data_IF_913105056800
#
_entry.id   IF_913105056800
#
_cell.length_a   1.000
_cell.length_b   1.000
_cell.length_c   1.000
_cell.angle_alpha   90.00
_cell.angle_beta   90.00
_cell.angle_gamma   90.00
#
_symmetry.space_group_name_H-M   'P 1'
#
loop_
_entity.id
_entity.type
_entity.pdbx_description
1 polymer ?
#
# COMPACT_ATOMS: atom_id res chain seq x y z
N UNK A 1 -26.04 -19.85 -71.40
CA UNK A 1 -25.77 -18.90 -69.72
C UNK A 1 -26.76 -19.91 -68.99
N UNK A 2 -26.72 -20.67 -68.52
CA UNK A 2 -25.68 -21.67 -67.87
C UNK A 2 -25.15 -21.28 -66.74
N UNK A 3 -26.09 -21.11 -65.88
CA UNK A 3 -25.73 -20.36 -64.32
C UNK A 3 -27.03 -20.38 -62.89
N UNK A 4 -27.94 -20.48 -62.93
CA UNK A 4 -28.97 -20.39 -62.12
C UNK A 4 -30.29 -21.87 -61.66
N UNK A 5 -29.80 -22.92 -62.87
CA UNK A 5 -30.51 -24.32 -62.65
C UNK A 5 -29.47 -24.79 -61.65
N UNK A 6 -28.14 -24.65 -61.06
CA UNK A 6 -27.45 -25.51 -60.42
C UNK A 6 -27.28 -25.08 -59.02
N UNK A 7 -27.41 -23.96 -58.46
CA UNK A 7 -27.46 -23.78 -56.87
C UNK A 7 -29.06 -23.93 -56.18
N UNK A 8 -30.07 -24.65 -56.35
CA UNK A 8 -31.12 -25.10 -56.32
C UNK A 8 -31.44 -26.46 -55.92
N UNK A 9 -30.99 -27.47 -56.18
CA UNK A 9 -30.36 -28.69 -56.13
C UNK A 9 -29.53 -29.18 -55.06
N UNK A 10 -28.50 -28.06 -54.76
CA UNK A 10 -27.38 -28.36 -53.75
C UNK A 10 -27.92 -27.87 -52.80
N UNK A 11 -28.49 -27.05 -52.57
CA UNK A 11 -29.95 -26.65 -51.10
C UNK A 11 -30.68 -27.56 -50.58
N UNK A 12 -31.17 -28.73 -51.41
CA UNK A 12 -32.28 -29.72 -50.63
C UNK A 12 -31.32 -31.01 -50.52
N UNK A 13 -29.90 -30.96 -50.74
CA UNK A 13 -28.93 -32.20 -50.03
C UNK A 13 -28.46 -32.69 -49.02
N UNK A 14 -28.51 -30.81 -48.25
CA UNK A 14 -27.64 -31.19 -46.79
C UNK A 14 -28.76 -31.48 -45.90
N UNK A 15 -29.90 -31.76 -45.95
CA UNK A 15 -31.13 -32.30 -45.07
C UNK A 15 -30.90 -33.64 -44.61
N UNK A 16 -29.95 -33.91 -45.05
CA UNK A 16 -30.57 -35.43 -44.82
C UNK A 16 -29.79 -36.67 -43.88
N UNK A 17 -28.59 -35.74 -43.24
CA UNK A 17 -27.44 -36.63 -42.27
C UNK A 17 -27.95 -35.63 -40.80
N UNK A 18 -28.52 -36.42 -40.27
CA UNK A 18 -29.12 -36.65 -38.71
C UNK A 18 -28.62 -36.08 -38.03
N UNK A 19 -28.38 -34.73 -37.69
CA UNK A 19 -28.15 -34.25 -36.51
C UNK A 19 -29.21 -34.16 -34.93
N UNK A 20 -28.32 -34.55 -34.58
CA UNK A 20 -29.81 -35.23 -32.91
C UNK A 20 -29.94 -33.68 -32.03
N UNK A 21 -31.31 -33.56 -32.50
CA UNK A 21 -31.83 -32.25 -31.39
C UNK A 21 -30.69 -32.54 -30.03
N UNK A 22 -30.25 -31.02 -29.88
CA UNK A 22 -29.97 -30.49 -28.91
C UNK A 22 -30.48 -30.10 -27.97
N UNK A 23 -30.94 -30.66 -27.37
CA UNK A 23 -31.20 -29.94 -26.07
C UNK A 23 -31.32 -28.64 -25.42
N UNK A 24 -32.89 -28.11 -25.59
CA UNK A 24 -32.56 -26.43 -24.85
C UNK A 24 -32.40 -26.65 -23.50
N UNK A 25 -31.69 -27.29 -23.28
CA UNK A 25 -31.39 -27.19 -21.63
C UNK A 25 -29.93 -26.13 -21.15
N UNK A 26 -30.56 -25.28 -20.05
CA UNK A 26 -29.48 -24.36 -19.34
C UNK A 26 -28.80 -23.17 -20.69
N UNK A 27 -29.58 -22.60 -20.93
CA UNK A 27 -28.98 -20.99 -20.65
C UNK A 27 -28.68 -20.42 -19.73
N UNK A 28 -27.26 -20.75 -19.46
CA UNK A 28 -26.40 -19.86 -18.60
C UNK A 28 -26.70 -18.75 -18.30
N UNK A 29 -27.26 -18.32 -17.38
CA UNK A 29 -28.13 -16.47 -17.46
C UNK A 29 -26.19 -15.83 -17.16
N UNK A 30 -25.70 -15.26 -18.27
CA UNK A 30 -24.74 -14.54 -18.22
C UNK A 30 -24.71 -13.75 -17.28
N UNK A 31 -23.53 -13.57 -16.31
CA UNK A 31 -23.28 -13.10 -15.18
C UNK A 31 -23.78 -11.27 -15.23
N UNK A 32 -24.37 -10.49 -14.58
CA UNK A 32 -24.37 -8.98 -14.83
C UNK A 32 -23.41 -8.59 -14.88
N UNK A 33 -22.66 -7.67 -16.09
CA UNK A 33 -21.61 -6.72 -16.35
C UNK A 33 -21.79 -6.01 -15.39
N UNK A 34 -20.75 -5.85 -14.29
CA UNK A 34 -20.44 -5.31 -13.30
C UNK A 34 -19.58 -3.86 -13.80
N UNK A 35 -20.07 -2.95 -13.69
CA UNK A 35 -18.80 -1.47 -13.56
C UNK A 35 -17.59 -1.48 -13.36
N UNK A 36 -16.53 -1.20 -14.35
CA UNK A 36 -15.02 -1.60 -14.74
C UNK A 36 -14.96 -2.94 -15.07
N UNK A 37 -15.58 -3.86 -15.42
CA UNK A 37 -15.68 -5.39 -16.78
C UNK A 37 -15.00 -5.07 -18.10
N UNK A 38 -15.33 -3.66 -18.25
CA UNK A 38 -14.64 -3.17 -19.77
C UNK A 38 -12.99 -3.27 -19.43
N UNK A 39 -12.04 -2.80 -18.02
CA UNK A 39 -10.92 -2.88 -17.87
C UNK A 39 -10.96 -3.99 -17.72
N UNK A 40 -11.05 -5.00 -17.30
CA UNK A 40 -10.83 -6.36 -17.45
C UNK A 40 -10.46 -7.25 -18.70
N UNK A 41 -11.34 -7.01 -19.40
CA UNK A 41 -11.43 -7.43 -21.06
C UNK A 41 -10.09 -6.67 -21.77
N UNK A 42 -9.88 -5.19 -21.79
CA UNK A 42 -9.00 -4.71 -21.80
C UNK A 42 -7.73 -5.09 -21.83
N UNK A 43 -7.60 -5.58 -20.67
CA UNK A 43 -6.22 -6.43 -20.13
C UNK A 43 -6.06 -7.94 -20.61
N UNK A 44 -7.85 -8.35 -21.54
CA UNK A 44 -7.14 -9.72 -22.17
C UNK A 44 -7.87 -10.87 -21.28
N UNK A 45 -8.93 -10.66 -19.80
CA UNK A 45 -9.82 -11.44 -19.03
C UNK A 45 -10.28 -12.18 -20.37
N UNK A 46 -10.61 -13.68 -19.70
CA UNK A 46 -12.40 -13.72 -20.14
C UNK A 46 -13.37 -13.56 -19.58
N UNK A 47 -14.52 -13.62 -19.76
CA UNK A 47 -15.75 -13.25 -19.42
C UNK A 47 -16.22 -14.35 -18.11
N UNK A 48 -16.35 -13.56 -17.19
CA UNK A 48 -16.90 -14.11 -16.13
C UNK A 48 -17.59 -15.21 -15.36
N UNK A 49 -17.15 -16.12 -14.71
CA UNK A 49 -17.66 -17.59 -14.24
C UNK A 49 -18.50 -17.24 -12.90
N UNK A 50 -19.03 -18.10 -13.27
CA UNK A 50 -20.32 -18.04 -11.74
C UNK A 50 -19.87 -19.06 -11.21
N UNK A 51 -19.26 -18.97 -9.71
CA UNK A 51 -18.50 -20.21 -8.73
C UNK A 51 -19.24 -19.87 -7.64
N UNK A 52 -20.26 -19.30 -7.42
CA UNK A 52 -21.47 -19.43 -6.47
C UNK A 52 -21.93 -20.51 -5.57
N UNK A 53 -22.29 -21.13 -4.73
CA UNK A 53 -21.86 -22.69 -4.33
C UNK A 53 -20.61 -23.75 -4.47
N UNK A 54 -19.99 -23.21 -5.83
CA UNK A 54 -19.16 -24.54 -6.25
C UNK A 54 -18.09 -24.83 -5.20
N UNK A 55 -17.65 -26.21 -4.52
CA UNK A 55 -16.62 -26.50 -4.30
C UNK A 55 -15.52 -26.76 -4.86
N UNK A 56 -15.50 -26.49 -6.14
CA UNK A 56 -13.90 -26.65 -6.84
C UNK A 56 -14.30 -25.90 -8.76
N UNK A 57 -13.32 -25.55 -9.28
CA UNK A 57 -13.18 -25.07 -10.33
C UNK A 57 -12.12 -26.16 -11.01
N UNK A 58 -11.95 -27.32 -11.09
CA UNK A 58 -10.97 -27.94 -11.56
C UNK A 58 -11.47 -28.53 -13.19
N UNK A 59 -12.93 -28.56 -13.31
CA UNK A 59 -13.91 -28.80 -13.93
C UNK A 59 -13.71 -27.73 -15.15
N UNK A 60 -13.39 -26.42 -14.71
CA UNK A 60 -13.19 -25.21 -15.81
C UNK A 60 -12.27 -24.57 -16.33
N UNK A 61 -10.78 -25.54 -15.71
CA UNK A 61 -9.60 -25.32 -15.86
C UNK A 61 -8.41 -26.89 -16.02
N UNK A 62 -7.90 -26.80 -17.12
CA UNK A 62 -7.58 -28.22 -17.37
C UNK A 62 -5.70 -28.04 -16.55
N UNK A 63 -5.16 -28.99 -15.94
CA UNK A 63 -4.28 -29.10 -15.12
C UNK A 63 -3.15 -28.69 -15.74
N UNK A 64 -2.86 -28.45 -17.28
CA UNK A 64 -1.75 -28.05 -17.55
C UNK A 64 -2.08 -26.21 -18.07
N UNK A 65 -2.85 -25.69 -17.41
CA UNK A 65 -3.43 -24.39 -17.86
C UNK A 65 -4.08 -23.83 -17.10
N UNK A 66 -3.64 -24.48 -15.62
CA UNK A 66 -3.87 -23.41 -14.10
C UNK A 66 -3.11 -22.53 -13.80
N UNK A 67 -1.95 -22.42 -13.96
CA UNK A 67 -0.58 -20.84 -13.61
C UNK A 67 -1.66 -19.91 -14.40
N UNK A 68 -1.50 -18.82 -13.76
CA UNK A 68 -1.97 -17.52 -14.32
C UNK A 68 -2.07 -16.56 -13.44
N UNK A 69 -3.27 -15.59 -13.71
CA UNK A 69 -3.52 -14.39 -12.87
C UNK A 69 -5.48 -14.97 -12.65
N UNK A 70 -5.48 -14.29 -11.42
CA UNK A 70 -7.24 -14.36 -11.49
C UNK A 70 -7.48 -13.51 -11.11
N UNK A 71 -9.22 -13.57 -11.39
CA UNK A 71 -9.65 -12.49 -10.64
C UNK A 71 -10.71 -12.71 -10.00
N UNK A 72 -11.31 -12.22 -8.75
CA UNK A 72 -12.56 -12.84 -8.22
C UNK A 72 -13.27 -11.92 -7.95
N UNK A 73 -14.62 -11.87 -7.98
CA UNK A 73 -15.98 -11.09 -7.57
C UNK A 73 -16.60 -11.25 -6.55
N UNK A 74 -16.64 -10.63 -6.11
CA UNK A 74 -17.85 -10.35 -4.23
C UNK A 74 -19.30 -10.32 -4.68
N UNK A 75 -19.79 -10.30 -3.52
CA UNK A 75 -21.55 -10.20 -4.31
C UNK A 75 -21.73 -8.24 -3.83
N UNK A 76 -20.16 -7.78 -3.20
CA UNK A 76 -20.34 -6.31 -2.76
C UNK A 76 -20.04 -5.68 -4.26
N UNK A 77 -19.86 -5.90 -4.97
CA UNK A 77 -19.12 -5.46 -6.55
C UNK A 77 -17.25 -5.57 -6.24
N UNK A 78 -16.79 -5.77 -5.17
CA UNK A 78 -15.65 -5.48 -4.81
C UNK A 78 -14.72 -7.13 -5.82
N UNK A 79 -13.48 -6.60 -6.25
CA UNK A 79 -12.56 -7.83 -6.44
C UNK A 79 -11.68 -8.17 -5.90
N UNK A 80 -10.97 -9.30 -6.28
CA UNK A 80 -9.26 -9.53 -5.98
C UNK A 80 -8.78 -10.23 -7.06
N UNK A 81 -7.48 -9.77 -7.15
CA UNK A 81 -6.55 -9.71 -8.63
C UNK A 81 -5.86 -10.70 -7.77
N UNK A 82 -5.17 -11.61 -8.16
CA UNK A 82 -3.92 -12.33 -7.72
C UNK A 82 -3.26 -13.50 -8.51
N UNK A 83 -2.16 -13.48 -8.72
CA UNK A 83 -1.34 -14.54 -9.15
C UNK A 83 -1.57 -16.48 -8.32
N UNK A 84 -1.62 -17.12 -9.21
CA UNK A 84 -1.66 -18.61 -8.95
C UNK A 84 -0.91 -19.58 -10.20
N UNK A 85 0.43 -20.84 -9.40
CA UNK A 85 0.68 -21.66 -9.86
C UNK A 85 -0.52 -22.51 -10.65
N UNK A 86 -1.50 -22.90 -9.50
CA UNK A 86 -2.39 -23.61 -9.66
C UNK A 86 -3.96 -22.96 -9.07
N UNK A 87 -4.30 -22.48 -10.21
CA UNK A 87 -5.80 -21.62 -9.80
C UNK A 87 -6.94 -22.86 -9.14
N UNK A 88 -7.00 -23.62 -9.26
CA UNK A 88 -7.86 -24.22 -8.39
C UNK A 88 -7.75 -24.66 -7.13
N UNK A 89 -6.16 -24.60 -6.66
CA UNK A 89 -5.99 -24.56 -5.11
C UNK A 89 -6.30 -23.46 -4.99
N UNK A 90 -6.10 -22.07 -5.74
CA UNK A 90 -6.13 -21.16 -5.46
C UNK A 90 -7.52 -20.78 -4.82
N UNK A 91 -8.43 -20.76 -5.28
CA UNK A 91 -9.57 -21.08 -5.65
C UNK A 91 -10.32 -21.69 -3.99
N UNK A 92 -9.81 -23.11 -3.86
CA UNK A 92 -10.62 -23.91 -2.39
C UNK A 92 -10.20 -23.16 -1.65
N UNK A 93 -8.61 -22.02 -1.51
CA UNK A 93 -8.68 -21.59 -0.65
C UNK A 93 -9.02 -19.98 -0.19
N UNK A 94 -9.53 -19.63 -1.31
CA UNK A 94 -10.43 -18.31 -1.02
C UNK A 94 -11.41 -18.31 -0.74
N UNK A 95 -12.41 -19.57 -1.15
CA UNK A 95 -13.92 -20.06 -0.71
C UNK A 95 -13.85 -20.19 0.93
N UNK A 96 -12.84 -20.79 1.24
CA UNK A 96 -13.03 -21.07 2.85
C UNK A 96 -13.00 -19.63 3.45
N UNK A 97 -12.04 -18.75 3.00
CA UNK A 97 -12.12 -17.51 3.63
C UNK A 97 -13.22 -16.18 2.99
N UNK A 98 -13.67 -16.24 2.09
CA UNK A 98 -14.72 -15.76 1.85
C UNK A 98 -16.23 -16.53 1.57
N UNK A 99 -16.79 -15.91 1.90
CA UNK A 99 -18.30 -16.75 1.85
C UNK A 99 -19.15 -16.26 0.52
N UNK A 100 -19.10 -14.59 0.54
CA UNK A 100 -19.59 -13.99 -0.55
C UNK A 100 -18.70 -13.65 -1.91
N UNK A 101 -18.13 -15.10 -2.12
CA UNK A 101 -17.15 -15.02 -3.37
C UNK A 101 -18.40 -15.42 -4.51
N UNK A 102 -18.94 -14.58 -5.46
CA UNK A 102 -19.42 -14.66 -6.89
C UNK A 102 -19.23 -15.16 -7.48
N UNK A 103 -17.97 -14.72 -7.90
CA UNK A 103 -17.52 -15.07 -9.89
C UNK A 103 -15.93 -15.14 -9.50
N UNK A 104 -15.79 -16.02 -10.65
CA UNK A 104 -13.90 -15.80 -10.64
C UNK A 104 -14.13 -15.43 -12.97
N UNK A 105 -12.68 -14.64 -12.85
CA UNK A 105 -11.84 -14.66 -14.70
C UNK A 105 -10.49 -15.13 -13.94
N UNK A 106 -9.63 -16.06 -14.90
CA UNK A 106 -8.87 -16.46 -15.19
C UNK A 106 -7.80 -16.42 -16.47
N UNK A 107 -6.79 -15.52 -16.44
CA UNK A 107 -6.25 -15.84 -17.56
C UNK A 107 -4.76 -16.15 -17.42
N UNK A 108 -4.25 -17.22 -17.98
CA UNK A 108 -3.43 -18.49 -18.29
C UNK A 108 -1.92 -17.48 -18.62
N UNK A 109 -1.03 -17.58 -17.51
CA UNK A 109 0.43 -16.52 -17.75
C UNK A 109 1.31 -18.04 -17.21
N UNK A 110 2.83 -17.93 -17.94
CA UNK A 110 4.10 -18.41 -17.86
C UNK A 110 4.26 -18.17 -16.42
N UNK A 111 4.80 -19.00 -15.37
CA UNK A 111 5.66 -18.49 -14.43
C UNK A 111 6.58 -17.81 -14.11
N UNK A 112 7.20 -17.38 -15.55
CA UNK A 112 8.19 -16.57 -15.18
C UNK A 112 7.62 -14.71 -15.47
N UNK A 113 6.05 -14.89 -15.73
CA UNK A 113 5.79 -13.55 -16.01
C UNK A 113 4.90 -13.30 -14.65
N UNK A 114 4.76 -14.07 -13.85
CA UNK A 114 3.35 -13.74 -13.32
C UNK A 114 3.42 -12.83 -12.30
N UNK A 115 4.76 -12.08 -11.83
CA UNK A 115 4.77 -11.27 -10.96
C UNK A 115 4.65 -10.20 -11.71
N UNK A 116 5.61 -9.83 -12.29
CA UNK A 116 5.11 -8.56 -13.92
C UNK A 116 4.19 -8.22 -13.86
N UNK A 117 2.78 -9.48 -14.94
CA UNK A 117 1.72 -8.94 -15.48
C UNK A 117 1.04 -9.00 -14.18
N UNK A 118 0.69 -9.36 -13.06
CA UNK A 118 0.11 -9.05 -11.24
C UNK A 118 0.08 -8.16 -11.54
N UNK A 119 1.27 -7.27 -11.46
CA UNK A 119 1.57 -5.48 -11.24
C UNK A 119 0.83 -4.85 -12.26
N UNK A 120 1.17 -5.15 -13.21
CA UNK A 120 0.74 -4.20 -14.07
C UNK A 120 -0.88 -4.42 -14.36
N UNK A 121 -1.52 -5.87 -13.93
CA UNK A 121 -2.99 -5.84 -14.05
C UNK A 121 -3.68 -5.08 -12.49
N UNK A 122 -2.89 -5.14 -11.32
CA UNK A 122 -3.43 -4.39 -10.42
C UNK A 122 -3.16 -2.88 -10.33
N UNK A 123 -2.34 -2.28 -10.76
CA UNK A 123 -1.84 -1.03 -11.43
C UNK A 123 -2.94 -0.06 -12.43
N UNK A 124 -3.40 -1.28 -13.48
CA UNK A 124 -4.17 -0.77 -14.42
C UNK A 124 -5.69 -0.85 -13.52
N UNK A 125 -6.34 -1.73 -12.65
CA UNK A 125 -7.05 -1.73 -12.18
C UNK A 125 -7.35 -0.79 -11.00
N UNK A 126 -6.74 0.06 -10.37
CA UNK A 126 -6.11 0.42 -9.67
C UNK A 126 -6.47 1.76 -9.83
N UNK A 127 -5.92 2.21 -11.11
CA UNK A 127 -5.87 3.73 -11.79
C UNK A 127 -7.32 3.68 -12.42
N UNK A 128 -7.96 2.89 -12.75
CA UNK A 128 -9.69 3.26 -12.88
C UNK A 128 -10.60 2.71 -11.93
N UNK A 129 -10.14 2.95 -10.41
CA UNK A 129 -11.10 2.94 -9.28
C UNK A 129 -11.76 1.91 -8.68
N UNK A 130 -11.20 0.71 -9.21
CA UNK A 130 -11.57 -0.20 -9.02
C UNK A 130 -11.48 -1.07 -7.59
N UNK A 131 -12.45 -1.24 -6.22
CA UNK A 131 -12.24 -1.47 -5.54
C UNK A 131 -11.72 -3.59 -5.33
N UNK A 132 -10.67 -3.29 -4.91
CA UNK A 132 -9.58 -4.41 -4.56
C UNK A 132 -9.18 -4.73 -3.62
N UNK A 133 -9.50 -6.42 -3.31
CA UNK A 133 -9.34 -7.16 -1.85
C UNK A 133 -7.88 -7.34 -1.35
N UNK A 134 -6.69 -7.42 -2.19
CA UNK A 134 -5.78 -7.93 -1.75
C UNK A 134 -4.97 -7.88 -0.53
N UNK A 135 -5.38 -7.93 0.75
CA UNK A 135 -4.84 -7.92 1.99
C UNK A 135 -3.15 -8.44 2.30
N UNK A 136 -2.51 -9.34 1.63
CA UNK A 136 -0.87 -9.90 2.26
C UNK A 136 -0.12 -9.28 0.94
N UNK A 137 -0.22 -8.99 0.06
CA UNK A 137 0.70 -8.39 -0.40
C UNK A 137 0.65 -6.84 -1.49
N UNK A 138 -0.69 -6.37 -1.58
CA UNK A 138 -1.05 -5.13 -1.79
C UNK A 138 -0.28 -4.04 -1.18
N UNK A 139 0.30 -3.18 -1.26
CA UNK A 139 0.27 -1.87 -0.53
C UNK A 139 -0.42 -1.36 -0.23
N UNK A 140 -2.10 -1.62 -0.78
CA UNK A 140 -3.31 -1.20 -0.62
C UNK A 140 -4.23 -2.01 0.54
N UNK A 141 -4.93 -1.58 1.34
CA UNK A 141 -5.91 -2.74 2.26
C UNK A 141 -7.47 -1.83 1.65
N UNK A 142 -8.33 -2.49 1.60
CA UNK A 142 -9.76 -2.02 1.36
C UNK A 142 -10.50 -3.05 2.85
N UNK A 143 -11.91 -2.64 2.78
CA UNK A 143 -12.67 -2.89 3.77
C UNK A 143 -12.34 -2.37 5.23
N UNK A 144 -13.43 -3.13 5.84
CA UNK A 144 -13.55 -2.46 7.33
C UNK A 144 -12.06 -2.86 7.92
N UNK A 145 -11.36 -2.58 9.46
CA UNK A 145 -10.08 -2.88 9.73
C UNK A 145 -10.09 -2.53 10.74
N UNK A 146 -9.46 -2.90 12.25
CA UNK A 146 -9.09 -2.21 13.34
C UNK A 146 -8.76 -0.82 13.38
N UNK A 147 -8.05 -0.48 12.48
CA UNK A 147 -7.67 1.09 12.36
C UNK A 147 -9.00 1.99 12.39
N UNK A 148 -10.45 1.36 11.67
CA UNK A 148 -11.44 2.22 11.27
C UNK A 148 -11.99 2.19 12.62
N UNK A 149 -12.22 1.54 13.95
CA UNK A 149 -12.33 1.67 14.92
C UNK A 149 -12.18 2.71 15.74
N UNK A 150 -10.53 3.75 15.57
CA UNK A 150 -9.52 4.62 15.91
C UNK A 150 -9.77 5.85 15.15
N UNK A 151 -9.55 5.53 13.76
CA UNK A 151 -9.80 6.79 12.57
C UNK A 151 -10.63 6.21 11.70
N UNK A 152 -11.93 6.78 11.26
CA UNK A 152 -12.61 6.28 10.85
C UNK A 152 -12.71 6.49 9.56
N UNK A 153 -12.95 6.02 8.03
CA UNK A 153 -12.12 5.79 6.88
C UNK A 153 -12.54 7.77 6.42
N UNK A 154 -13.98 8.07 6.75
CA UNK A 154 -13.54 9.31 6.33
C UNK A 154 -12.24 10.57 6.46
N UNK A 155 -12.11 10.55 8.20
CA UNK A 155 -11.14 10.76 8.29
C UNK A 155 -9.77 10.38 8.02
N UNK A 156 -9.52 9.13 7.49
CA UNK A 156 -8.39 8.71 6.84
C UNK A 156 -7.99 9.58 5.26
N UNK A 157 -9.36 9.32 4.86
CA UNK A 157 -9.34 10.32 3.51
C UNK A 157 -9.15 11.62 3.43
N UNK A 158 -9.56 12.06 4.47
CA UNK A 158 -9.26 13.62 4.38
C UNK A 158 -7.83 14.17 4.93
N UNK A 159 -7.42 13.64 5.95
CA UNK A 159 -5.87 13.00 6.39
C UNK A 159 -5.32 12.84 5.07
N UNK A 160 -5.18 11.84 4.65
CA UNK A 160 -4.17 11.06 3.58
C UNK A 160 -4.53 12.58 2.18
N UNK A 161 -5.83 13.55 1.86
CA UNK A 161 -5.74 14.26 1.23
C UNK A 161 -5.46 15.79 1.69
N UNK A 162 -4.96 15.45 2.60
CA UNK A 162 -3.81 17.00 3.59
C UNK A 162 -4.92 18.07 4.08
N UNK A 163 -6.64 17.82 4.18
CA UNK A 163 -7.44 18.22 4.59
C UNK A 163 -7.74 18.19 6.25
N UNK A 164 -6.56 18.34 7.34
CA UNK A 164 -6.49 18.56 7.93
C UNK A 164 -7.25 19.27 9.35
N UNK A 165 -7.65 20.50 9.07
CA UNK A 165 -8.27 21.79 9.31
C UNK A 165 -9.38 21.26 10.51
N UNK A 166 -9.90 20.50 10.42
CA UNK A 166 -10.80 20.44 11.63
C UNK A 166 -10.80 18.92 12.22
N UNK A 167 -9.96 18.25 11.64
CA UNK A 167 -9.35 16.54 12.66
C UNK A 167 -8.87 16.93 13.71
N UNK A 168 -9.06 16.41 14.41
CA UNK A 168 -9.16 16.43 16.16
C UNK A 168 -7.85 15.15 16.33
N UNK A 169 -6.91 14.88 16.38
CA UNK A 169 -5.78 14.27 17.38
C UNK A 169 -5.55 14.36 19.14
N UNK A 170 -6.99 15.14 19.38
CA UNK A 170 -6.48 15.35 20.99
C UNK A 170 -6.13 14.58 22.17
N UNK A 171 -6.45 13.15 21.99
CA UNK A 171 -6.25 12.18 23.27
C UNK A 171 -5.33 12.06 24.10
N UNK A 172 -5.88 11.67 25.27
CA UNK A 172 -5.08 11.71 26.72
C UNK A 172 -4.06 10.92 25.80
N UNK A 173 -2.25 11.14 26.08
CA UNK A 173 -0.98 10.40 25.72
C UNK A 173 -0.94 9.06 26.38
N UNK A 174 -0.56 7.73 25.62
CA UNK A 174 -0.58 6.45 26.55
C UNK A 174 -0.06 6.06 27.80
N UNK A 175 -0.68 6.00 28.73
CA UNK A 175 -0.15 5.42 29.98
C UNK A 175 0.06 3.76 30.79
N UNK A 176 1.55 3.62 30.15
CA UNK A 176 2.05 2.26 30.61
C UNK A 176 3.48 2.25 31.17
N UNK A 177 3.49 2.31 32.40
CA UNK A 177 3.64 3.00 33.85
C UNK A 177 5.03 1.48 33.73
N UNK A 178 4.59 0.31 33.46
CA UNK A 178 5.83 -0.91 33.11
C UNK A 178 6.43 -0.48 31.78
N UNK A 179 5.75 -0.12 30.78
CA UNK A 179 6.52 -0.05 29.68
C UNK A 179 7.55 1.72 29.46
N UNK A 180 6.90 2.61 30.48
CA UNK A 180 7.99 3.40 30.44
C UNK A 180 9.10 3.40 31.26
N UNK A 181 8.93 2.09 32.33
CA UNK A 181 9.84 1.95 33.83
C UNK A 181 11.02 1.36 32.39
N UNK A 182 10.23 0.58 31.32
CA UNK A 182 11.50 -0.41 30.96
C UNK A 182 12.40 0.52 30.35
N UNK A 183 12.04 1.66 29.20
CA UNK A 183 12.73 2.16 28.11
C UNK A 183 13.24 3.47 28.94
N UNK A 184 12.84 4.20 29.94
CA UNK A 184 12.95 5.81 30.17
C UNK A 184 14.65 5.66 30.75
N UNK A 185 15.64 4.81 30.80
CA UNK A 185 17.30 4.63 30.85
C UNK A 185 17.48 4.61 29.35
N UNK A 186 16.60 4.36 28.48
CA UNK A 186 17.62 4.71 26.97
C UNK A 186 17.41 6.29 26.94
N UNK A 187 16.02 6.46 27.09
CA UNK A 187 15.50 8.11 26.87
C UNK A 187 16.46 8.93 27.67
N UNK A 188 16.46 8.69 28.87
CA UNK A 188 17.62 9.32 30.18
C UNK A 188 19.07 9.65 28.72
N UNK A 189 19.89 8.71 28.99
CA UNK A 189 20.44 8.24 28.00
C UNK A 189 21.04 9.08 26.53
N UNK A 190 19.77 9.07 25.96
CA UNK A 190 19.16 9.97 24.49
C UNK A 190 19.45 11.45 25.29
N UNK A 191 18.81 12.12 26.13
CA UNK A 191 18.62 13.49 26.49
C UNK A 191 20.16 13.38 26.36
N UNK A 192 21.13 13.00 26.69
CA UNK A 192 22.78 13.75 27.33
C UNK A 192 22.96 13.67 25.47
N UNK A 193 22.49 13.07 24.42
CA UNK A 193 23.57 12.69 23.43
C UNK A 193 23.03 14.88 22.89
N UNK A 194 24.51 15.36 22.00
CA UNK A 194 24.76 16.70 21.24
C UNK A 194 22.70 17.18 20.76
N UNK A 195 22.70 16.09 19.83
CA UNK A 195 21.46 16.40 18.60
C UNK A 195 19.99 15.88 19.00
N UNK A 196 20.02 15.27 20.65
CA UNK A 196 19.23 15.27 21.17
C UNK A 196 17.69 15.64 20.96
N UNK A 197 17.65 17.41 20.50
CA UNK A 197 17.04 18.08 20.96
C UNK A 197 16.46 18.67 19.19
N UNK A 198 17.50 18.15 18.34
CA UNK A 198 17.09 18.35 16.82
C UNK A 198 16.52 17.18 16.14
N UNK A 199 16.99 15.59 16.68
CA UNK A 199 16.44 15.10 16.69
C UNK A 199 15.08 14.81 17.29
N UNK A 200 14.58 15.31 18.37
CA UNK A 200 13.40 15.81 18.90
C UNK A 200 12.09 16.39 17.79
N UNK A 201 12.72 17.27 17.35
CA UNK A 201 12.04 17.93 16.51
C UNK A 201 11.59 17.30 14.86
N UNK A 202 12.70 16.67 14.48
CA UNK A 202 12.88 16.00 13.31
C UNK A 202 11.99 14.77 13.41
N UNK A 203 11.65 14.28 14.72
CA UNK A 203 11.39 12.90 15.37
C UNK A 203 9.10 13.61 15.33
N UNK A 204 9.17 14.79 15.98
CA UNK A 204 7.77 15.47 15.97
C UNK A 204 7.64 16.10 15.01
N UNK A 205 8.02 16.76 14.03
CA UNK A 205 7.52 17.07 12.90
C UNK A 205 6.91 15.46 11.86
N UNK A 206 8.24 14.27 11.50
CA UNK A 206 7.74 13.36 11.03
C UNK A 206 5.96 12.84 11.66
N UNK A 207 5.81 12.34 12.78
CA UNK A 207 4.90 11.80 13.39
C UNK A 207 3.22 12.89 13.07
N UNK A 208 3.77 13.88 13.41
CA UNK A 208 2.84 15.39 12.68
C UNK A 208 2.27 14.89 11.05
N UNK A 209 3.39 15.43 10.25
CA UNK A 209 3.14 15.66 8.84
C UNK A 209 2.77 13.68 8.37
N UNK A 210 3.38 12.54 8.80
CA UNK A 210 3.47 11.63 8.01
C UNK A 210 2.81 10.19 8.59
N UNK A 211 2.53 10.32 10.12
CA UNK A 211 1.66 9.25 10.96
C UNK A 211 0.09 9.69 11.22
N UNK A 212 -0.89 8.45 10.69
CA UNK A 212 -2.55 9.47 11.06
C UNK A 212 -2.70 9.57 12.45
N UNK A 213 -2.90 10.72 12.84
CA UNK A 213 -3.20 10.73 14.46
C UNK A 213 -2.77 10.32 15.82
N UNK A 214 -1.34 10.37 15.23
CA UNK A 214 -0.17 10.00 16.00
C UNK A 214 -0.49 9.52 17.87
N UNK A 215 -1.36 10.18 18.28
CA UNK A 215 -1.79 10.10 19.59
C UNK A 215 -3.00 9.61 19.79
N UNK A 216 -3.97 8.94 18.65
CA UNK A 216 -4.60 7.87 18.75
C UNK A 216 -4.76 6.76 18.51
N UNK A 217 -3.75 6.49 17.33
CA UNK A 217 -2.90 5.40 17.40
C UNK A 217 -1.73 4.74 18.21
N UNK A 218 -1.32 6.10 18.42
CA UNK A 218 -0.12 5.11 19.63
C UNK A 218 0.09 3.94 20.59
N UNK A 219 1.14 2.96 20.21
CA UNK A 219 1.16 1.85 20.62
C UNK A 219 0.08 0.66 20.11
N UNK A 220 -0.54 1.15 19.08
CA UNK A 220 -1.72 0.12 18.76
C UNK A 220 -1.09 0.07 17.09
N UNK A 221 -0.93 1.18 16.81
CA UNK A 221 -0.92 1.17 15.30
C UNK A 221 1.02 1.44 14.95
N UNK A 222 1.17 2.23 15.29
CA UNK A 222 2.77 2.57 15.43
C UNK A 222 3.54 2.28 16.82
N UNK A 223 4.79 2.06 16.67
CA UNK A 223 6.14 2.19 17.28
C UNK A 223 7.10 3.36 17.52
N UNK A 224 7.52 3.87 18.67
CA UNK A 224 9.13 4.40 18.24
C UNK A 224 9.73 3.97 19.16
N UNK A 225 11.21 3.24 18.51
CA UNK A 225 12.42 2.65 19.81
C UNK A 225 13.10 3.80 19.92
N UNK A 226 13.70 3.53 21.36
CA UNK A 226 15.09 4.57 21.44
C UNK A 226 16.02 3.90 21.89
N UNK A 227 17.08 4.71 20.92
CA UNK A 227 18.20 3.96 20.83
C UNK A 227 18.67 2.12 20.70
N UNK A 228 17.98 2.27 19.67
CA UNK A 228 17.68 0.54 19.12
C UNK A 228 19.27 0.17 19.10
N UNK A 229 19.55 -1.51 18.97
CA UNK A 229 20.33 -1.89 18.50
C UNK A 229 20.25 -2.02 17.10
N UNK A 230 21.71 -2.08 16.45
CA UNK A 230 21.70 -2.57 14.87
C UNK A 230 21.19 -1.48 13.62
N UNK A 231 22.01 -0.43 13.63
CA UNK A 231 21.84 0.12 13.13
C UNK A 231 22.95 0.64 11.96
N UNK A 232 23.12 1.25 11.18
CA UNK A 232 23.87 0.84 9.63
C UNK A 232 25.68 1.06 9.95
N UNK A 233 26.08 0.69 9.78
CA UNK A 233 27.69 0.86 9.99
C UNK A 233 28.31 2.31 9.86
N UNK A 234 29.03 2.62 10.85
CA UNK A 234 29.43 4.05 10.97
C UNK A 234 28.27 4.81 11.82
N UNK A 235 27.51 4.66 12.04
CA UNK A 235 26.70 5.44 12.30
C UNK A 235 25.83 5.17 13.57
N UNK A 236 25.43 6.09 14.28
CA UNK A 236 24.69 5.75 15.96
C UNK A 236 23.36 5.81 15.52
N UNK A 237 22.15 5.25 15.78
CA UNK A 237 21.22 5.39 15.61
C UNK A 237 20.43 5.73 16.73
N UNK A 238 19.59 6.62 16.53
CA UNK A 238 18.91 6.98 17.67
C UNK A 238 17.50 6.80 18.16
N UNK A 239 16.33 6.49 16.96
CA UNK A 239 15.74 6.20 16.87
C UNK A 239 14.78 5.62 15.73
N UNK A 240 13.79 4.83 15.65
CA UNK A 240 13.35 4.06 14.88
C UNK A 240 11.82 4.33 15.09
N UNK A 241 10.94 4.76 14.24
CA UNK A 241 9.70 4.72 13.89
C UNK A 241 9.17 3.01 13.29
N UNK A 242 7.98 2.39 13.50
CA UNK A 242 7.90 1.27 13.12
C UNK A 242 5.93 1.02 12.54
N UNK A 243 5.75 0.70 11.86
CA UNK A 243 4.22 0.86 11.89
C UNK A 243 3.91 -0.71 11.09
N UNK A 244 3.00 -1.48 11.97
CA UNK A 244 2.58 -3.22 11.65
C UNK A 244 4.09 -3.66 11.76
N UNK A 245 4.58 -4.56 10.17
CA UNK A 245 6.03 -5.25 10.76
C UNK A 245 6.93 -4.59 10.25
N UNK A 246 6.93 -3.13 9.91
CA UNK A 246 8.09 -2.45 8.99
C UNK A 246 8.17 -1.22 9.63
N UNK A 247 9.50 -1.43 9.42
CA UNK A 247 10.59 -0.11 9.86
C UNK A 247 10.34 1.53 8.88
N UNK A 248 10.16 2.51 9.12
CA UNK A 248 9.40 3.54 8.27
C UNK A 248 10.22 4.87 8.12
N UNK A 249 10.54 4.80 9.79
CA UNK A 249 11.87 5.90 9.83
C UNK A 249 12.55 5.27 10.53
N UNK A 250 14.37 5.40 10.36
CA UNK A 250 15.43 5.50 11.41
C UNK A 250 16.17 6.54 11.21
N UNK A 251 16.58 7.54 12.11
CA UNK A 251 16.98 8.70 12.60
C UNK A 251 18.07 8.30 13.39
N UNK A 252 19.52 9.09 13.24
CA UNK A 252 20.29 9.21 13.79
C UNK A 252 21.90 9.95 13.13
N UNK A 253 22.65 10.13 13.51
CA UNK A 253 24.12 10.78 13.55
C UNK A 253 25.35 9.85 12.76
N UNK A 254 25.68 10.46 12.18
CA UNK A 254 27.22 9.83 11.39
C UNK A 254 28.61 10.86 11.19
N UNK A 255 29.44 10.56 10.63
CA UNK A 255 30.31 11.90 10.63
C UNK A 255 29.98 13.18 10.44
N UNK A 256 29.32 13.35 9.09
CA UNK A 256 28.38 14.15 8.52
C UNK A 256 27.17 15.13 9.28
N UNK A 257 26.95 14.30 10.32
CA UNK A 257 25.72 14.95 11.19
C UNK A 257 24.40 14.20 11.29
N UNK A 258 23.40 14.87 11.29
CA UNK A 258 22.09 13.76 11.86
C UNK A 258 22.08 13.80 10.13
N UNK A 259 21.20 11.91 10.32
CA UNK A 259 20.87 11.53 8.89
C UNK A 259 19.11 10.63 9.29
N UNK A 260 18.75 10.71 8.32
CA UNK A 260 17.42 9.79 8.02
C UNK A 260 17.25 8.80 7.16
N UNK A 261 16.78 7.98 7.49
CA UNK A 261 16.06 7.41 6.37
C UNK A 261 14.43 7.14 6.13
N UNK A 262 13.75 7.13 5.32
CA UNK A 262 12.31 6.99 4.79
C UNK A 262 11.93 6.16 4.30
N UNK A 263 10.96 5.13 4.27
CA UNK A 263 10.47 4.52 3.44
C UNK A 263 9.07 4.92 3.04
N UNK A 264 8.80 5.18 2.05
CA UNK A 264 7.50 5.90 1.24
C UNK A 264 7.04 5.28 -0.22
N UNK A 265 5.58 5.48 -0.79
CA UNK A 265 4.68 5.35 -1.74
C UNK A 265 5.85 5.35 -2.66
N UNK A 266 6.06 4.52 -3.20
CA UNK A 266 6.96 4.76 -4.61
C UNK A 266 5.36 5.32 -5.76
N UNK A 267 4.84 5.18 -6.02
CA UNK A 267 3.74 5.70 -6.43
C UNK A 267 3.04 7.17 -7.07
N UNK A 268 3.17 7.79 -5.93
CA UNK A 268 2.94 9.07 -5.68
C UNK A 268 4.21 9.60 -6.69
N UNK A 269 5.82 9.37 -6.75
CA UNK A 269 6.54 9.79 -7.55
C UNK A 269 6.39 9.34 -9.03
N UNK A 270 6.18 7.94 -9.42
CA UNK A 270 5.34 7.57 -10.90
C UNK A 270 4.69 7.98 -11.22
N UNK A 271 3.46 8.69 -10.46
CA UNK A 271 2.61 9.53 -11.16
C UNK A 271 3.05 10.61 -11.27
N UNK A 272 4.14 11.08 -10.81
CA UNK A 272 4.37 12.52 -11.18
C UNK A 272 5.33 12.81 -11.91
N UNK A 273 6.28 11.85 -12.21
CA UNK A 273 7.63 11.51 -12.62
C UNK A 273 7.88 10.47 -13.98
N UNK A 274 6.18 10.13 -14.02
CA UNK A 274 6.72 8.65 -14.82
C UNK A 274 7.86 7.80 -14.79
N UNK A 275 7.71 7.49 -15.83
CA UNK A 275 8.89 5.96 -15.58
C UNK A 275 10.57 6.29 -15.80
N UNK A 276 10.77 7.59 -15.50
CA UNK A 276 12.21 8.32 -14.74
C UNK A 276 12.25 8.87 -13.67
N UNK A 277 10.79 8.52 -12.84
CA UNK A 277 10.81 9.19 -11.12
C UNK A 277 12.36 9.04 -10.38
N UNK A 278 13.10 8.08 -10.79
CA UNK A 278 14.02 7.82 -10.10
C UNK A 278 15.74 8.45 -10.26
N UNK A 279 15.65 9.21 -11.58
CA UNK A 279 16.56 9.50 -12.05
C UNK A 279 16.52 11.42 -11.87
N UNK A 280 14.60 11.17 -11.60
CA UNK A 280 14.59 13.07 -11.47
C UNK A 280 14.43 13.20 -10.03
N UNK A 281 14.67 12.21 -8.96
CA UNK A 281 14.87 12.44 -7.79
C UNK A 281 16.33 12.60 -7.50
N UNK A 282 17.30 11.43 -8.40
CA UNK A 282 18.67 11.83 -8.19
C UNK A 282 19.26 13.38 -8.87
N UNK A 283 18.36 13.84 -9.53
CA UNK A 283 18.50 15.04 -10.11
C UNK A 283 18.72 16.13 -8.95
N UNK A 284 17.44 16.13 -8.30
CA UNK A 284 16.92 16.92 -7.32
C UNK A 284 17.75 16.49 -6.21
N UNK A 285 18.91 15.88 -5.94
CA UNK A 285 19.87 15.66 -4.91
C UNK A 285 19.73 14.78 -3.71
N UNK A 286 18.47 13.71 -4.22
CA UNK A 286 17.80 12.54 -3.49
C UNK A 286 18.94 10.78 -3.81
N UNK A 287 19.08 10.82 -2.82
CA UNK A 287 19.79 9.18 -2.76
C UNK A 287 18.09 7.99 -2.74
N UNK A 288 17.86 7.13 -3.81
CA UNK A 288 16.84 6.36 -3.91
C UNK A 288 17.85 5.11 -3.27
N UNK A 289 17.39 4.08 -2.60
CA UNK A 289 17.70 2.42 -2.46
C UNK A 289 16.92 1.60 -3.00
N UNK A 290 16.97 0.26 -3.34
CA UNK A 290 16.24 -0.73 -3.37
C UNK A 290 15.77 -1.45 -2.38
N UNK A 291 15.81 -0.85 -0.98
CA UNK A 291 15.41 -1.37 -0.36
C UNK A 291 14.12 -1.97 0.44
N UNK A 292 13.69 -3.11 0.29
CA UNK A 292 12.27 -3.41 0.50
C UNK A 292 11.76 -4.67 1.87
N UNK A 293 11.11 -4.01 2.21
CA UNK A 293 10.43 -4.90 3.38
C UNK A 293 9.07 -5.68 2.83
N UNK A 294 8.92 -6.72 3.43
CA UNK A 294 8.09 -8.26 2.46
C UNK A 294 6.80 -7.26 3.04
N UNK A 295 6.22 -6.21 4.37
CA UNK A 295 4.80 -5.78 4.70
C UNK A 295 4.73 -4.65 3.97
N UNK A 296 5.63 -4.03 3.31
CA UNK A 296 5.21 -2.85 2.49
C UNK A 296 4.90 -3.04 1.16
N UNK A 297 4.87 -3.91 0.50
CA UNK A 297 4.53 -4.44 -0.92
C UNK A 297 5.16 -4.00 -1.40
N UNK A 298 5.08 -4.57 -3.34
CA UNK A 298 5.82 -3.22 -4.01
C UNK A 298 5.73 -1.72 -4.39
N UNK A 299 4.93 -1.42 -3.64
CA UNK A 299 4.71 0.29 -3.93
C UNK A 299 5.77 0.78 -2.65
N UNK A 300 6.84 0.70 -2.59
CA UNK A 300 8.05 1.25 -1.73
C UNK A 300 9.10 1.74 -2.06
N UNK A 301 9.86 3.00 -1.93
CA UNK A 301 11.33 3.23 -1.78
C UNK A 301 11.97 3.74 -1.07
N UNK A 302 12.80 3.82 -0.62
CA UNK A 302 13.62 4.14 0.24
C UNK A 302 14.55 5.31 -0.12
N UNK A 303 13.99 6.47 0.65
CA UNK A 303 14.80 7.57 0.52
C UNK A 303 15.89 7.92 1.43
N UNK A 304 17.44 8.55 1.76
CA UNK A 304 18.25 9.01 2.71
C UNK A 304 18.12 10.21 2.69
N UNK A 305 18.36 11.09 3.51
CA UNK A 305 19.08 12.44 3.95
C UNK A 305 20.09 12.43 5.23
N UNK A 306 21.02 13.40 4.45
CA UNK A 306 22.11 13.59 5.13
C UNK A 306 22.81 14.43 5.95
N UNK A 307 21.64 15.53 5.85
CA UNK A 307 21.62 16.68 7.09
C UNK A 307 20.06 17.02 7.67
N UNK A 308 20.52 18.04 8.78
CA UNK A 308 19.11 18.54 9.18
C UNK A 308 18.28 18.64 8.51
N UNK A 309 18.32 19.67 7.84
CA UNK A 309 18.11 20.67 6.28
C UNK A 309 17.49 19.57 5.47
N UNK A 310 18.24 18.86 4.89
CA UNK A 310 17.36 17.76 4.28
C UNK A 310 16.08 17.16 4.69
N UNK A 311 16.18 16.48 5.99
CA UNK A 311 15.68 15.61 6.99
C UNK A 311 14.63 16.65 7.04
N UNK A 312 14.38 17.85 6.84
CA UNK A 312 13.12 18.79 7.47
C UNK A 312 12.56 19.09 6.10
N UNK A 313 13.55 19.81 5.27
CA UNK A 313 12.75 19.65 3.79
C UNK A 313 12.40 18.85 3.54
N UNK A 314 12.74 17.29 3.21
CA UNK A 314 12.01 16.39 3.26
C UNK A 314 11.00 16.22 3.86
N UNK A 315 10.64 16.59 5.05
CA UNK A 315 9.20 16.25 5.67
C UNK A 315 8.34 17.59 5.48
N UNK A 316 8.67 18.56 5.04
CA UNK A 316 7.98 19.89 4.61
C UNK A 316 7.62 19.64 3.06
N UNK A 317 7.78 19.26 2.26
CA UNK A 317 7.82 18.83 0.88
C UNK A 317 6.48 18.52 0.58
N UNK A 318 5.35 18.31 -0.16
CA UNK A 318 4.04 18.07 -0.21
C UNK A 318 4.44 16.57 -1.15
N UNK A 319 5.26 16.34 -1.95
CA UNK A 319 5.22 15.45 -3.00
C UNK A 319 5.69 14.37 -2.53
N UNK A 320 6.74 14.36 -1.40
CA UNK A 320 7.66 13.82 -0.45
C UNK A 320 6.52 12.71 1.23
N UNK A 321 6.11 14.12 1.46
CA UNK A 321 5.19 13.54 2.48
C UNK A 321 3.63 13.26 2.05
N UNK A 322 3.26 13.24 1.17
CA UNK A 322 1.87 12.32 0.57
C UNK A 322 2.90 11.24 0.24
N UNK A 323 3.80 10.93 -0.55
CA UNK A 323 4.93 9.91 -0.30
C UNK A 323 4.81 8.95 0.74
N UNK A 324 4.85 9.45 2.16
CA UNK A 324 4.91 9.05 3.59
C UNK A 324 3.34 8.80 4.03
N UNK A 325 2.49 9.37 3.74
CA UNK A 325 1.22 9.50 4.55
C UNK A 325 0.36 7.94 3.96
N UNK A 326 0.26 8.08 2.44
CA UNK A 326 -0.20 7.13 1.91
C UNK A 326 0.66 5.83 2.45
N UNK A 327 2.02 5.84 2.25
CA UNK A 327 2.85 4.56 2.78
C UNK A 327 2.58 3.83 3.96
N UNK A 328 2.51 4.81 4.90
CA UNK A 328 2.26 4.64 6.67
C UNK A 328 0.59 4.15 6.40
N UNK A 329 -0.05 5.10 6.15
CA UNK A 329 -1.58 4.74 6.20
C UNK A 329 -1.84 3.30 5.74
N UNK A 330 -1.50 3.13 5.00
CA UNK A 330 -1.55 1.50 4.16
C UNK A 330 -1.19 0.57 4.69
N UNK A 331 0.15 0.53 6.13
CA UNK A 331 0.55 -0.23 6.60
C UNK A 331 -0.34 -0.35 8.09
N UNK A 332 -0.73 0.97 8.23
CA UNK A 332 -1.43 1.20 9.70
C UNK A 332 -3.05 0.28 9.41
N UNK A 333 -3.62 0.53 8.24
CA UNK A 333 -4.53 -0.55 7.55
C UNK A 333 -4.52 -2.01 7.56
N UNK A 334 -3.40 -2.28 7.36
CA UNK A 334 -2.68 -4.14 7.32
C UNK A 334 -3.04 -4.61 8.82
N UNK A 335 -2.77 -3.72 9.84
CA UNK A 335 -3.26 -4.15 11.24
C UNK A 335 -1.84 -3.90 12.33
N UNK A 336 -2.31 -3.57 13.56
CA UNK A 336 -1.21 -3.81 14.64
C UNK A 336 -0.10 -3.49 14.60
N UNK A 337 0.73 -2.89 15.00
CA UNK A 337 2.27 -2.71 15.20
C UNK A 337 2.37 -3.72 15.94
N UNK A 338 3.77 -5.06 15.43
CA UNK A 338 4.43 -6.25 16.20
C UNK A 338 5.39 -5.43 17.30
N UNK A 339 5.88 -4.53 17.31
CA UNK A 339 6.89 -3.46 18.34
C UNK A 339 6.55 -2.55 19.19
N UNK A 340 4.69 -2.79 19.76
CA UNK A 340 4.83 -2.13 20.71
C UNK A 340 5.25 -2.09 21.87
N UNK A 341 6.01 -3.89 22.61
CA UNK A 341 6.78 -3.85 23.14
C UNK A 341 8.11 -3.16 23.77
N UNK A 342 8.59 -2.44 22.09
CA UNK A 342 9.57 -1.77 22.24
C UNK A 342 9.40 -0.13 21.95
N UNK A 343 8.04 0.02 22.39
CA UNK A 343 7.97 1.84 22.18
C UNK A 343 8.64 2.07 23.14
N UNK A 344 9.08 3.62 22.96
CA UNK A 344 9.39 4.64 24.12
C UNK A 344 8.39 5.94 24.34
N UNK A 345 7.63 5.52 25.40
CA UNK A 345 6.81 6.87 25.70
C UNK A 345 7.70 7.74 25.84
N UNK A 346 8.03 7.75 26.39
CA UNK A 346 9.06 9.13 27.14
C UNK A 346 9.35 9.89 25.83
N UNK A 347 10.08 9.25 24.97
CA UNK A 347 10.48 9.24 23.60
C UNK A 347 9.37 10.37 22.58
N UNK A 348 8.51 9.41 22.36
CA UNK A 348 7.04 9.86 21.70
C UNK A 348 6.36 11.66 22.25
N UNK A 349 6.29 11.12 24.06
CA UNK A 349 5.89 12.24 23.96
C UNK A 349 6.80 13.71 23.62
N UNK A 350 8.10 13.92 24.42
CA UNK A 350 9.31 14.71 24.12
C UNK A 350 9.43 14.89 22.35
N UNK A 351 9.04 14.33 21.99
CA UNK A 351 9.34 14.68 20.50
C UNK A 351 8.02 15.46 20.15
N UNK A 352 6.47 15.12 19.93
CA UNK A 352 5.59 15.92 20.04
C UNK A 352 5.44 17.23 21.03
N UNK A 353 6.47 17.18 22.04
CA UNK A 353 6.02 18.45 22.15
C UNK A 353 7.11 19.50 22.14
N UNK A 354 8.62 18.72 21.59
CA UNK A 354 9.52 19.62 20.72
C UNK A 354 8.94 20.22 19.74
N UNK A 355 8.24 19.32 18.85
CA UNK A 355 7.60 19.80 17.48
C UNK A 355 6.64 21.37 17.82
N UNK A 356 5.91 21.30 19.10
CA UNK A 356 4.60 22.09 19.19
C UNK A 356 5.23 23.56 19.86
N UNK A 357 6.47 23.54 20.40
CA UNK A 357 7.26 24.29 21.02
C UNK A 357 7.94 24.91 20.25
N UNK A 358 8.21 24.42 18.86
CA UNK A 358 9.38 25.29 17.85
C UNK A 358 8.76 25.03 16.60
N UNK A 359 7.22 24.61 16.47
CA UNK A 359 6.39 25.17 15.13
C UNK A 359 7.50 26.23 14.75
N UNK A 360 6.89 27.52 14.76
CA UNK A 360 7.47 28.86 14.61
C UNK A 360 8.47 28.54 14.30
N UNK A 361 9.52 28.33 14.52
CA UNK A 361 10.94 28.25 13.97
C UNK A 361 10.97 27.62 12.58
N UNK A 362 10.00 26.90 12.78
CA UNK A 362 10.64 25.92 11.06
C UNK A 362 9.74 26.79 10.08
N UNK A 363 8.29 27.42 10.81
CA UNK A 363 7.89 28.35 9.42
C UNK A 363 8.18 29.42 9.10
N UNK A 364 8.91 29.94 9.93
CA UNK A 364 10.05 31.51 9.71
C UNK A 364 11.12 31.01 9.26
N UNK A 365 11.43 29.74 9.07
CA UNK A 365 12.84 29.56 8.40
C UNK A 365 12.06 28.79 6.36
N UNK A 366 11.22 28.23 6.68
CA UNK A 366 10.49 28.22 5.29
C UNK A 366 10.29 29.47 4.18
N UNK A 367 9.49 30.60 5.59
CA UNK A 367 9.27 31.83 4.56
C UNK A 367 10.47 32.77 4.22
N UNK A 368 11.17 32.59 5.14
CA UNK A 368 13.08 33.44 5.18
C UNK A 368 13.58 32.62 3.68
N UNK A 369 13.23 31.34 3.63
CA UNK A 369 14.30 31.04 2.10
C UNK A 369 13.49 31.16 0.80
N UNK A 370 11.62 30.86 0.90
CA UNK A 370 11.48 31.75 0.08
C UNK A 370 11.78 32.71 -0.85
N UNK A 371 12.34 33.87 0.04
CA UNK A 371 12.36 35.23 -0.10
C UNK A 371 13.65 35.44 -0.84
N UNK A 372 14.98 34.96 -0.65
CA UNK A 372 15.75 34.45 -1.09
C UNK A 372 16.33 34.39 -2.57
N UNK A 373 14.89 33.08 -2.85
CA UNK A 373 15.03 32.39 -4.31
C UNK A 373 14.27 33.40 -5.07
N UNK A 374 13.93 34.16 -4.71
CA UNK A 374 13.04 35.32 -5.69
C UNK A 374 13.77 36.73 -6.40
N UNK A 375 15.39 36.14 -5.44
CA UNK A 375 15.63 37.50 -5.66
C UNK A 375 17.10 38.27 -6.76
#
# INVERSE_FOLDING_TARGET
MTGELGRRQELERLDALGVPEQNEGERTQAAPVLPGDEDLWALGFPAWQDVRGRLSVADLHARGKRCGIYVLGFENGERYVGQAVDVVSRFNQHRKTHADLSHLTFKPVSRAKLDEVERQHIHHLEAQGLGLRNIAHMSVVTGERDLDLLVSPDEQERWLGGDVADLQDAEEQVRDDDLRRRHHRSFERFMTLPQAHDVLLLLGLYLDQAVPFPRRTELTFWNVSCLPYGGPPRTSLYCRVSLNMQEVLALGVDEHGIWASFHLASSVYQQEFGAQWRARLTELGWETTDQQYKPGGHDQVQLVAGSFEDVRDLLLSPGHTDGMRLFNLRLMRKGPTYFSKFHSLDLAGAAMQEFVSRMDEIVAAVEAGEDEDEG
#
